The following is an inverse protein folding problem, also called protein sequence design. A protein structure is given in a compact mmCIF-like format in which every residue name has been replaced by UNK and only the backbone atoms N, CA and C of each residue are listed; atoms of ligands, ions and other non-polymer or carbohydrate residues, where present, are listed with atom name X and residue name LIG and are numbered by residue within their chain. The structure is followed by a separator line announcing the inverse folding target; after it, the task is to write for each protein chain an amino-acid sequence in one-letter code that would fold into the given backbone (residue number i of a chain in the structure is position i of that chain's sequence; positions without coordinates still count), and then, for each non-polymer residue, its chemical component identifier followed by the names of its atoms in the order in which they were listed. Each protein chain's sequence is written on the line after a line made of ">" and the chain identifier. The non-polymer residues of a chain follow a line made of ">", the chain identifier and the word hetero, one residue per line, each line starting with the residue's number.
data_IF_711928656770
#
_entry.id   IF_711928656770
#
_cell.length_a   1.000
_cell.length_b   1.000
_cell.length_c   1.000
_cell.angle_alpha   90.00
_cell.angle_beta   90.00
_cell.angle_gamma   90.00
#
_symmetry.space_group_name_H-M   'P 1'
#
loop_
_entity.id
_entity.type
_entity.pdbx_description
1 polymer ?
#
# COMPACT_ATOMS: atom_id res chain seq x y z
N UNK A 1 17.57 13.47 3.22
CA UNK A 1 16.41 13.17 4.31
C UNK A 1 16.19 13.50 5.47
N UNK A 2 15.48 14.40 5.80
CA UNK A 2 15.19 14.49 7.47
C UNK A 2 14.13 13.70 7.91
N UNK A 3 14.04 13.28 9.30
CA UNK A 3 13.23 12.62 9.75
C UNK A 3 12.50 13.97 10.98
N UNK A 4 10.69 14.01 10.57
CA UNK A 4 9.90 14.43 10.82
C UNK A 4 9.52 13.86 12.03
N UNK A 5 9.07 14.57 13.11
CA UNK A 5 8.06 14.01 14.14
C UNK A 5 6.58 13.95 13.79
N UNK A 6 6.03 13.33 14.15
CA UNK A 6 4.55 13.42 13.74
C UNK A 6 3.43 13.41 15.21
N UNK A 7 4.27 13.63 16.41
CA UNK A 7 3.32 13.69 17.40
C UNK A 7 2.85 15.40 17.88
N UNK A 8 3.16 16.37 17.44
CA UNK A 8 2.41 17.62 17.18
C UNK A 8 2.36 17.95 15.57
N UNK A 9 1.64 19.16 15.67
CA UNK A 9 1.95 19.62 14.50
C UNK A 9 3.17 20.03 13.09
N UNK A 10 3.16 19.53 12.05
CA UNK A 10 4.12 19.49 11.39
C UNK A 10 4.59 21.03 10.59
N UNK A 11 5.60 21.90 10.94
CA UNK A 11 5.80 22.95 10.58
C UNK A 11 7.04 23.59 9.83
N UNK A 12 7.18 22.45 9.79
CA UNK A 12 8.71 22.69 8.79
C UNK A 12 8.69 22.96 6.86
N UNK A 13 9.29 23.34 6.29
CA UNK A 13 8.86 24.12 5.10
C UNK A 13 9.68 22.91 4.15
N UNK A 14 9.30 22.21 3.51
CA UNK A 14 9.35 21.07 2.67
C UNK A 14 9.19 20.88 1.67
N UNK A 15 10.34 20.41 0.44
CA UNK A 15 10.33 20.17 -0.86
C UNK A 15 10.06 19.42 -1.39
N UNK A 16 9.25 17.93 -0.03
CA UNK A 16 8.54 17.00 -0.58
C UNK A 16 8.62 16.02 0.91
N UNK A 17 7.61 15.39 0.79
CA UNK A 17 7.03 14.50 2.55
C UNK A 17 7.13 12.92 1.57
N UNK A 18 7.47 11.99 2.51
CA UNK A 18 7.52 11.00 2.60
C UNK A 18 6.98 10.22 3.48
N UNK A 19 5.69 9.31 3.64
CA UNK A 19 4.82 8.84 4.51
C UNK A 19 5.19 7.65 4.51
N UNK A 20 5.74 6.64 4.53
CA UNK A 20 5.86 5.35 4.65
C UNK A 20 5.09 4.80 5.95
N UNK A 21 3.74 3.85 5.55
CA UNK A 21 3.19 2.99 6.54
C UNK A 21 2.27 3.68 7.34
N UNK A 22 1.77 4.68 6.96
CA UNK A 22 0.78 5.93 8.02
C UNK A 22 0.02 4.43 9.06
N UNK A 23 -0.74 3.44 8.26
CA UNK A 23 -1.13 2.61 9.45
C UNK A 23 -0.48 2.21 10.64
N UNK A 24 0.83 3.03 10.71
CA UNK A 24 1.73 2.73 12.04
C UNK A 24 0.92 3.24 13.10
N UNK A 25 1.14 4.52 12.50
CA UNK A 25 0.42 5.69 13.43
C UNK A 25 -0.76 5.38 14.28
N UNK A 26 -0.46 6.05 15.70
CA UNK A 26 -2.08 6.52 16.17
C UNK A 26 -3.05 7.91 15.31
N UNK A 27 -3.77 7.63 15.71
CA UNK A 27 -4.64 8.59 15.20
C UNK A 27 -4.65 10.18 15.05
N UNK A 28 -4.28 10.63 16.66
CA UNK A 28 -3.58 12.13 16.64
C UNK A 28 -2.33 11.85 15.47
N UNK A 29 -1.25 11.60 15.13
CA UNK A 29 -0.11 11.61 14.66
C UNK A 29 -0.62 11.29 13.33
N UNK A 30 -1.64 10.27 12.94
CA UNK A 30 -1.95 10.23 11.48
C UNK A 30 -3.01 11.45 10.78
N UNK A 31 -3.81 12.60 12.03
CA UNK A 31 -4.09 13.78 11.70
C UNK A 31 -3.20 14.96 11.11
N UNK A 32 -2.29 14.69 11.83
CA UNK A 32 -1.03 15.77 11.93
C UNK A 32 -0.41 15.61 10.48
N UNK A 33 -0.14 14.54 10.16
CA UNK A 33 0.50 14.16 8.76
C UNK A 33 -0.72 14.33 7.53
N UNK A 34 -1.81 14.08 7.85
CA UNK A 34 -2.97 14.40 6.82
C UNK A 34 -2.82 15.98 6.54
N UNK A 35 -3.02 16.30 7.47
CA UNK A 35 -3.17 18.22 7.71
C UNK A 35 -2.47 18.70 7.31
N UNK A 36 -0.80 18.27 7.55
CA UNK A 36 0.51 18.93 6.49
C UNK A 36 0.43 18.53 4.89
N UNK A 37 -0.36 17.27 4.80
CA UNK A 37 -0.39 16.63 3.57
C UNK A 37 -1.04 17.73 2.56
N UNK A 38 -2.85 18.28 3.67
CA UNK A 38 -3.64 19.31 2.91
C UNK A 38 -2.98 20.65 2.71
N UNK A 39 -1.59 20.84 2.84
CA UNK A 39 -1.48 22.58 3.08
C UNK A 39 -0.40 22.30 1.22
N UNK A 40 -0.49 21.50 0.56
CA UNK A 40 -0.22 20.98 -0.54
C UNK A 40 1.15 20.26 -1.05
N UNK A 41 1.78 20.12 0.08
CA UNK A 41 3.05 19.61 -0.10
C UNK A 41 3.48 18.09 -1.26
N UNK A 42 4.43 18.29 -1.79
CA UNK A 42 4.34 17.02 -2.38
C UNK A 42 4.60 15.96 -1.99
N UNK A 43 3.46 14.87 -1.69
CA UNK A 43 3.74 13.80 -1.12
C UNK A 43 3.79 12.42 -1.61
N UNK A 44 4.79 11.60 -1.31
CA UNK A 44 4.91 9.89 -1.58
C UNK A 44 4.11 8.96 -0.14
N UNK A 45 3.58 8.71 -0.45
CA UNK A 45 2.46 7.56 0.60
C UNK A 45 2.82 6.53 -0.12
N UNK A 46 3.78 5.53 1.11
CA UNK A 46 3.78 4.16 0.56
C UNK A 46 2.82 3.10 2.01
N UNK A 47 1.88 2.65 0.95
CA UNK A 47 1.00 1.78 1.92
C UNK A 47 1.23 -0.05 1.36
N UNK A 48 0.93 -0.41 2.65
CA UNK A 48 1.31 -2.30 2.30
C UNK A 48 0.57 -2.94 3.05
N UNK A 49 -0.11 -3.88 3.03
CA UNK A 49 -1.62 -4.33 3.02
C UNK A 49 -0.86 -5.78 4.27
N UNK A 50 -0.03 -6.37 3.58
CA UNK A 50 0.91 -7.55 4.08
C UNK A 50 2.40 -7.30 4.17
N UNK A 51 3.13 -6.96 5.13
CA UNK A 51 4.68 -6.25 5.12
C UNK A 51 5.29 -7.48 5.48
N UNK A 52 5.31 -7.88 4.59
CA UNK A 52 6.23 -9.44 5.12
C UNK A 52 7.42 -9.22 6.29
N UNK A 53 8.18 -8.64 6.08
CA UNK A 53 9.30 -8.45 6.94
C UNK A 53 9.19 -8.31 8.26
N UNK A 54 7.76 -7.79 8.52
CA UNK A 54 7.30 -7.71 10.25
C UNK A 54 5.66 -7.61 9.38
N UNK A 55 4.90 -8.48 10.26
CA UNK A 55 3.38 -8.86 9.87
C UNK A 55 2.69 -8.34 10.46
N UNK A 56 3.14 -7.94 11.81
CA UNK A 56 2.16 -7.18 13.04
C UNK A 56 2.22 -5.94 12.82
N UNK A 57 2.71 -4.98 11.73
CA UNK A 57 2.60 -3.67 11.62
C UNK A 57 1.70 -3.87 10.15
N UNK A 58 1.18 -4.84 10.12
CA UNK A 58 -0.24 -4.73 8.60
C UNK A 58 -1.22 -4.03 9.19
N UNK A 59 -1.56 -3.33 8.52
CA UNK A 59 -3.38 -2.02 8.90
C UNK A 59 -3.94 -3.41 9.29
N UNK A 60 -4.28 -4.73 8.72
CA UNK A 60 -5.53 -6.16 9.25
C UNK A 60 -4.69 -6.50 10.45
N UNK A 61 -3.60 -6.31 11.06
CA UNK A 61 -3.14 -6.96 12.64
C UNK A 61 -3.57 -5.66 13.55
N UNK A 62 -3.95 -6.48 14.75
CA UNK A 62 -3.87 -5.41 15.94
C UNK A 62 -2.35 -5.09 16.79
N UNK A 63 -2.57 -3.66 17.34
CA UNK A 63 -1.64 -2.92 18.13
C UNK A 63 -0.80 -3.94 18.58
N UNK A 64 0.29 -4.39 18.50
CA UNK A 64 1.47 -4.83 19.68
C UNK A 64 1.44 -6.62 19.14
N UNK A 65 0.41 -7.19 17.76
CA UNK A 65 0.24 -8.20 17.42
C UNK A 65 1.57 -9.19 17.22
N UNK A 66 2.74 -8.29 17.29
CA UNK A 66 4.05 -9.61 16.72
C UNK A 66 4.35 -9.49 18.68
N UNK A 67 3.66 -9.23 19.73
CA UNK A 67 4.79 -9.13 20.69
C UNK A 67 4.12 -10.60 21.38
N UNK A 68 4.92 -11.10 22.01
CA UNK A 68 4.60 -12.47 22.73
C UNK A 68 3.76 -11.87 24.17
N UNK A 69 2.46 -12.61 24.56
CA UNK A 69 1.55 -12.34 25.86
C UNK A 69 2.37 -12.32 27.16
N UNK A 70 3.30 -13.35 27.04
CA UNK A 70 3.63 -14.10 28.11
C UNK A 70 5.10 -13.12 28.86
N UNK A 71 5.69 -12.34 27.51
CA UNK A 71 6.63 -11.70 28.37
C UNK A 71 6.28 -9.89 28.43
N UNK A 72 5.17 -9.81 28.33
CA UNK A 72 4.59 -8.28 28.34
C UNK A 72 4.57 -7.71 29.67
N UNK A 73 5.98 -6.88 30.18
CA UNK A 73 5.93 -5.70 30.97
C UNK A 73 5.68 -4.37 30.93
N UNK A 74 5.90 -3.77 29.50
CA UNK A 74 6.05 -2.62 29.12
C UNK A 74 4.28 -2.00 28.95
N UNK A 75 3.89 -1.03 28.81
CA UNK A 75 2.90 -0.17 28.64
C UNK A 75 1.84 -0.50 27.39
N UNK A 76 0.43 -1.03 27.55
CA UNK A 76 0.13 -1.54 25.92
C UNK A 76 0.49 -0.29 25.01
N UNK A 77 0.18 -1.37 23.84
CA UNK A 77 0.91 -0.47 22.50
C UNK A 77 -0.13 0.42 22.35
N UNK A 78 0.00 1.18 21.36
CA UNK A 78 -1.40 2.50 21.41
C UNK A 78 -2.23 1.89 19.91
N UNK A 79 -2.83 2.32 19.95
CA UNK A 79 -4.11 2.27 18.97
C UNK A 79 -3.69 2.17 17.67
N UNK A 80 -3.81 1.54 16.67
CA UNK A 80 -3.58 2.37 15.22
C UNK A 80 -4.55 3.37 14.75
N UNK A 81 -4.69 4.40 13.64
CA UNK A 81 -5.07 5.01 13.44
C UNK A 81 -6.02 4.67 12.02
N UNK A 82 -7.15 5.18 12.06
CA UNK A 82 -8.15 4.85 10.91
C UNK A 82 -7.53 5.09 9.64
N UNK A 83 -6.88 4.17 9.15
CA UNK A 83 -5.80 3.93 7.85
C UNK A 83 -6.85 4.11 6.52
N UNK A 84 -8.15 4.12 6.78
CA UNK A 84 -9.39 3.88 5.75
C UNK A 84 -9.78 5.45 5.54
N UNK A 85 -9.98 5.91 6.91
CA UNK A 85 -10.16 7.33 6.60
C UNK A 85 -9.31 8.31 5.98
N UNK A 86 -8.14 8.04 6.98
CA UNK A 86 -6.89 8.49 5.69
C UNK A 86 -6.68 8.71 4.43
N UNK A 87 -6.83 7.72 3.71
CA UNK A 87 -6.79 6.94 2.40
C UNK A 87 -8.00 8.12 1.49
N UNK A 88 -9.19 7.47 2.81
CA UNK A 88 -10.75 8.35 1.54
C UNK A 88 -10.06 10.05 1.66
N UNK A 89 -10.07 10.71 2.77
CA UNK A 89 -9.41 11.82 2.70
C UNK A 89 -8.67 12.35 1.46
N UNK A 90 -7.39 11.56 0.94
CA UNK A 90 -7.12 11.63 -0.13
C UNK A 90 -7.26 10.96 -1.53
N UNK A 91 -8.87 10.76 -1.11
CA UNK A 91 -10.01 10.20 -2.40
C UNK A 91 -9.47 9.06 -2.89
N UNK A 92 -8.96 8.24 -1.97
CA UNK A 92 -8.87 6.87 -2.41
C UNK A 92 -9.21 5.69 -1.60
N UNK A 93 -9.76 4.97 -2.59
CA UNK A 93 -10.19 3.77 -1.92
C UNK A 93 -8.95 2.83 -1.72
N UNK A 94 -8.72 2.42 -0.33
CA UNK A 94 -8.27 0.69 -0.10
C UNK A 94 -8.53 -0.03 0.50
N UNK A 95 -8.22 -1.47 -0.02
CA UNK A 95 -9.32 -2.72 1.01
C UNK A 95 -7.47 -3.29 1.50
N UNK A 96 -7.19 -2.62 2.57
CA UNK A 96 -6.50 -3.67 3.61
C UNK A 96 -6.10 -4.63 4.03
N UNK A 97 -7.65 -5.34 3.10
CA UNK A 97 -7.68 -7.58 3.41
C UNK A 97 -7.24 -7.92 2.10
N UNK A 98 -7.22 -6.91 1.03
CA UNK A 98 -6.70 -7.47 -0.10
C UNK A 98 -4.97 -7.26 -0.91
N UNK A 99 -4.59 -8.76 -0.97
CA UNK A 99 -3.56 -8.77 -1.97
C UNK A 99 -3.83 -9.38 -3.09
N UNK A 100 -3.33 -8.46 -3.52
CA UNK A 100 -2.80 -8.47 -5.31
C UNK A 100 -2.10 -9.79 -5.83
N UNK A 101 -2.52 -10.97 -6.59
CA UNK A 101 -1.35 -11.90 -7.24
C UNK A 101 -1.59 -11.78 -8.77
N UNK A 102 -0.51 -11.94 -9.69
CA UNK A 102 -0.02 -11.52 -10.80
C UNK A 102 -0.06 -12.92 -11.61
N UNK A 103 -0.08 -13.47 -12.56
CA UNK A 103 0.46 -14.74 -13.51
C UNK A 103 1.76 -14.44 -13.82
N UNK A 104 2.19 -12.93 -14.28
CA UNK A 104 3.12 -12.64 -15.54
C UNK A 104 4.49 -13.15 -13.99
N UNK A 105 5.11 -13.52 -14.90
CA UNK A 105 6.59 -13.73 -14.36
C UNK A 105 7.68 -13.94 -15.54
N UNK A 106 8.63 -13.03 -15.74
CA UNK A 106 9.47 -12.72 -16.89
C UNK A 106 10.79 -13.69 -16.48
N UNK A 107 11.15 -14.03 -14.96
CA UNK A 107 12.25 -14.75 -14.67
C UNK A 107 11.92 -16.04 -14.42
N UNK A 108 12.23 -16.97 -15.20
CA UNK A 108 11.75 -18.69 -15.01
C UNK A 108 12.76 -19.29 -13.74
N UNK A 109 13.88 -18.36 -13.19
CA UNK A 109 14.44 -18.89 -12.18
C UNK A 109 13.88 -18.71 -10.98
N UNK A 110 12.85 -17.43 -10.95
CA UNK A 110 11.98 -17.31 -9.75
C UNK A 110 10.22 -18.09 -10.04
N UNK A 111 10.11 -18.77 -11.12
CA UNK A 111 8.88 -19.83 -11.08
C UNK A 111 8.49 -20.18 -10.16
N UNK A 112 8.93 -20.51 -8.92
CA UNK A 112 8.46 -21.07 -7.46
C UNK A 112 8.05 -19.95 -6.56
N UNK A 113 8.12 -18.99 -7.05
CA UNK A 113 7.66 -18.01 -6.17
C UNK A 113 6.33 -17.51 -6.13
N UNK A 114 5.69 -17.62 -4.64
CA UNK A 114 4.58 -17.33 -4.95
C UNK A 114 4.16 -16.17 -5.68
N UNK A 115 2.73 -15.91 -6.38
CA UNK A 115 1.90 -15.64 -7.60
C UNK A 115 1.53 -13.86 -6.60
N UNK A 116 1.76 -13.70 -5.27
CA UNK A 116 1.43 -12.62 -4.47
C UNK A 116 3.17 -11.15 -4.75
N UNK A 117 3.88 -12.37 -5.14
CA UNK A 117 5.15 -11.71 -5.33
C UNK A 117 5.02 -11.23 -6.92
N UNK A 118 4.20 -9.70 -6.97
CA UNK A 118 3.88 -9.45 -8.00
C UNK A 118 5.59 -8.40 -9.41
N UNK A 119 5.61 -9.32 -10.35
CA UNK A 119 6.35 -8.79 -11.49
C UNK A 119 5.20 -8.05 -12.42
N UNK A 120 5.52 -6.33 -12.63
CA UNK A 120 5.58 -5.66 -13.30
C UNK A 120 5.92 -4.91 -14.53
N UNK A 121 5.91 -5.16 -16.02
CA UNK A 121 6.70 -4.89 -17.26
C UNK A 121 5.75 -5.20 -18.39
N UNK A 122 6.46 -4.84 -19.53
CA UNK A 122 5.62 -4.49 -20.83
C UNK A 122 4.87 -5.90 -21.12
N UNK A 123 5.69 -7.11 -20.51
CA UNK A 123 5.04 -8.38 -21.36
C UNK A 123 4.01 -8.89 -20.40
N UNK A 124 3.24 -8.52 -18.97
CA UNK A 124 2.16 -8.74 -18.44
C UNK A 124 0.64 -8.44 -19.15
N UNK A 125 0.59 -8.56 -20.76
CA UNK A 125 -0.65 -8.38 -21.52
C UNK A 125 -0.90 -6.80 -21.94
N UNK A 126 -0.90 -6.04 -20.31
CA UNK A 126 -1.60 -4.96 -19.89
C UNK A 126 -0.56 -3.80 -20.58
N UNK A 127 -1.44 -3.18 -21.24
CA UNK A 127 -0.47 -1.68 -22.24
C UNK A 127 -0.76 -0.32 -20.83
N UNK A 128 -1.26 -0.81 -19.99
CA UNK A 128 -1.37 0.67 -19.50
C UNK A 128 -0.60 0.27 -17.97
N UNK A 129 0.37 -0.82 -18.08
CA UNK A 129 1.44 -1.30 -17.12
C UNK A 129 2.01 -0.38 -16.33
N UNK A 130 2.64 0.60 -17.43
CA UNK A 130 3.17 1.86 -16.95
C UNK A 130 2.66 3.02 -17.73
N UNK A 131 2.07 3.80 -17.03
CA UNK A 131 2.04 5.26 -17.81
C UNK A 131 2.67 6.06 -18.03
N UNK A 132 2.55 5.87 -20.02
CA UNK A 132 3.96 6.41 -20.81
C UNK A 132 3.60 7.81 -20.56
N UNK A 133 2.48 8.68 -20.06
CA UNK A 133 2.63 10.16 -19.94
C UNK A 133 3.41 10.57 -18.81
N UNK A 134 3.80 9.86 -17.94
CA UNK A 134 4.05 10.16 -16.70
C UNK A 134 6.15 9.84 -16.60
N UNK A 135 7.06 10.79 -16.77
CA UNK A 135 8.09 10.77 -16.48
C UNK A 135 8.66 9.58 -15.44
N UNK A 136 7.54 9.38 -14.37
CA UNK A 136 8.01 8.84 -12.84
C UNK A 136 7.55 7.17 -13.71
N UNK A 137 7.03 7.00 -14.28
CA UNK A 137 7.05 5.31 -15.24
C UNK A 137 7.00 5.49 -16.32
N UNK A 138 7.06 5.96 -17.20
CA UNK A 138 7.56 5.96 -18.89
C UNK A 138 8.89 5.52 -18.98
N UNK A 139 9.75 5.56 -18.23
CA UNK A 139 11.12 5.11 -18.34
C UNK A 139 11.30 3.30 -17.75
N UNK A 140 10.36 2.87 -16.75
CA UNK A 140 10.14 2.08 -16.16
C UNK A 140 10.38 1.00 -16.81
N UNK A 141 11.06 -0.46 -17.08
CA UNK A 141 11.35 -1.81 -17.48
C UNK A 141 10.66 -2.47 -16.72
N UNK A 142 10.54 -2.85 -15.45
CA UNK A 142 10.28 -3.85 -14.40
C UNK A 142 10.56 -3.39 -12.88
N UNK A 143 9.08 -2.98 -12.41
CA UNK A 143 9.09 -3.33 -10.73
C UNK A 143 8.61 -4.53 -9.93
N UNK A 144 8.80 -4.93 -9.14
CA UNK A 144 8.74 -6.16 -8.16
C UNK A 144 8.03 -5.55 -6.41
N UNK A 145 6.80 -6.01 -6.64
CA UNK A 145 6.27 -5.85 -5.22
C UNK A 145 6.18 -6.92 -4.73
N UNK A 146 6.14 -7.12 -3.17
CA UNK A 146 6.40 -8.10 -2.44
C UNK A 146 4.82 -8.20 -1.60
N UNK A 147 3.69 -8.73 -2.61
CA UNK A 147 2.31 -8.85 -1.64
C UNK A 147 1.37 -7.47 -1.50
N UNK A 148 1.68 -6.79 -2.67
CA UNK A 148 0.90 -5.27 -3.00
C UNK A 148 -0.46 -5.77 -2.77
N UNK A 149 -1.49 -4.85 -1.74
CA UNK A 149 -2.49 -4.24 -2.30
C UNK A 149 -2.93 -3.41 -3.87
N UNK A 150 -3.86 -3.30 -3.89
CA UNK A 150 -4.37 -2.26 -4.83
C UNK A 150 -5.18 -1.14 -4.23
N UNK A 151 -5.33 -0.14 -4.74
CA UNK A 151 -6.30 1.31 -4.80
C UNK A 151 -6.95 1.64 -6.09
N UNK A 152 -7.91 2.14 -5.73
CA UNK A 152 -8.81 2.69 -6.75
C UNK A 152 -9.54 4.56 -6.29
N UNK A 153 -9.77 4.62 -7.34
CA UNK A 153 -10.21 6.28 -7.08
C UNK A 153 -11.64 6.03 -6.23
N UNK A 154 -11.75 7.16 -5.13
CA UNK A 154 -12.61 7.48 -4.05
C UNK A 154 -13.89 7.94 -4.79
N UNK A 155 -14.71 8.07 -3.94
CA UNK A 155 -15.94 8.94 -4.34
C UNK A 155 -16.02 10.30 -4.70
N UNK A 156 -14.82 11.00 -4.69
CA UNK A 156 -14.72 12.64 -4.33
C UNK A 156 -15.04 13.36 -6.04
N UNK A 157 -15.42 13.86 -6.08
CA UNK A 157 -15.75 14.24 -7.46
C UNK A 157 -14.32 15.19 -7.39
N UNK A 158 -13.79 16.00 -6.58
CA UNK A 158 -13.00 17.13 -6.69
C UNK A 158 -11.35 16.23 -6.47
N UNK A 159 -11.30 14.81 -7.00
CA UNK A 159 -9.70 14.32 -7.04
C UNK A 159 -9.46 14.02 -7.84
N UNK A 160 -8.55 14.21 -8.91
CA UNK A 160 -8.05 13.57 -10.29
C UNK A 160 -7.24 12.30 -9.05
N UNK A 161 -7.91 11.12 -10.27
CA UNK A 161 -6.88 10.06 -9.82
C UNK A 161 -6.69 9.36 -11.15
N UNK A 162 -5.15 9.02 -11.49
CA UNK A 162 -4.85 8.95 -12.42
C UNK A 162 -3.77 7.50 -11.72
N UNK A 163 -3.74 6.04 -12.87
CA UNK A 163 -3.26 5.27 -12.42
C UNK A 163 -1.51 5.66 -13.09
N UNK A 164 -0.60 5.07 -12.47
CA UNK A 164 0.70 4.71 -12.81
C UNK A 164 1.25 3.48 -13.09
N UNK A 165 0.50 2.55 -12.19
CA UNK A 165 1.20 1.49 -11.94
C UNK A 165 -0.05 0.40 -12.27
N UNK A 166 -0.13 -0.83 -13.09
CA UNK A 166 -1.42 -1.38 -12.84
C UNK A 166 -0.86 -2.61 -13.34
N UNK A 167 -1.40 -3.78 -12.30
CA UNK A 167 -1.03 -5.19 -12.87
C UNK A 167 -1.37 -6.07 -14.48
N UNK A 168 -0.68 -7.26 -14.79
CA UNK A 168 -1.15 -7.60 -16.14
C UNK A 168 -2.96 -8.03 -16.07
N UNK A 169 -3.30 -8.89 -16.70
CA UNK A 169 -4.48 -9.23 -17.15
C UNK A 169 -4.75 -10.33 -17.10
N UNK A 170 -3.64 -11.38 -16.19
CA UNK A 170 -4.30 -12.33 -15.51
C UNK A 170 -3.80 -12.24 -14.15
N UNK A 171 -4.29 -11.52 -13.72
CA UNK A 171 -4.46 -10.86 -12.30
C UNK A 171 -5.93 -11.35 -11.53
N UNK A 172 -5.44 -11.10 -9.48
CA UNK A 172 -6.44 -11.75 -9.03
C UNK A 172 -5.90 -11.12 -7.73
N UNK A 173 -7.08 -11.52 -6.71
CA UNK A 173 -6.57 -11.26 -5.42
C UNK A 173 -6.78 -12.14 -4.14
N UNK A 174 -6.05 -12.02 -3.20
CA UNK A 174 -5.89 -13.00 -1.76
C UNK A 174 -6.97 -12.35 -0.65
N UNK A 175 -7.39 -12.35 -0.21
CA UNK A 175 -7.65 -12.25 1.01
C UNK A 175 -6.42 -12.39 2.24
N UNK A 176 -6.21 -11.25 3.09
CA UNK A 176 -5.10 -11.65 3.85
C UNK A 176 -5.25 -12.83 5.07
N UNK A 177 -6.34 -12.61 5.49
CA UNK A 177 -6.74 -13.90 6.46
C UNK A 177 -6.72 -15.37 6.09
N UNK A 178 -6.49 -15.50 4.80
CA UNK A 178 -6.28 -16.60 4.50
C UNK A 178 -4.75 -17.02 3.95
N UNK A 179 -3.90 -16.04 4.52
CA UNK A 179 -2.01 -15.39 3.94
C UNK A 179 -1.67 -15.92 5.42
N UNK A 180 -2.34 -15.12 6.34
CA UNK A 180 -1.80 -15.23 7.56
C UNK A 180 -2.24 -16.17 8.56
N UNK A 181 -1.71 -16.65 9.58
CA UNK A 181 -2.21 -17.59 9.88
C UNK A 181 -1.45 -16.72 11.75
N UNK A 182 -2.51 -16.66 12.61
CA UNK A 182 -2.20 -16.56 13.93
C UNK A 182 -1.82 -17.70 14.79
N UNK A 183 -0.87 -17.96 15.44
CA UNK A 183 -0.75 -18.67 16.99
C UNK A 183 0.03 -18.02 18.53
N UNK A 184 -0.54 -18.72 19.22
CA UNK A 184 0.02 -18.49 20.08
C UNK A 184 2.02 -18.07 19.63
N UNK A 185 2.54 -18.55 19.34
CA UNK A 185 4.20 -18.35 18.69
C UNK A 185 4.12 -17.14 18.00
N UNK A 186 2.83 -16.43 17.72
CA UNK A 186 3.18 -15.19 16.31
C UNK A 186 2.18 -15.20 15.15
N UNK A 187 2.58 -14.44 14.28
CA UNK A 187 1.46 -14.32 13.09
C UNK A 187 2.90 -15.14 11.68
N UNK A 188 2.40 -16.29 11.59
CA UNK A 188 2.94 -16.93 10.16
C UNK A 188 2.42 -16.68 9.03
N UNK A 189 3.03 -16.59 7.78
CA UNK A 189 2.43 -16.61 6.28
C UNK A 189 2.70 -17.84 5.93
N UNK A 190 1.52 -18.13 5.02
CA UNK A 190 0.82 -19.37 4.68
C UNK A 190 1.16 -19.28 3.06
N UNK A 191 0.85 -19.36 2.15
CA UNK A 191 1.00 -18.89 1.15
C UNK A 191 0.72 -20.13 0.03
N UNK A 192 1.11 -21.33 0.92
CA UNK A 192 0.79 -22.69 0.11
C UNK A 192 -0.66 -23.46 -0.52
N UNK A 193 -0.74 -23.39 -1.83
CA UNK A 193 -2.32 -23.99 -2.37
C UNK A 193 -3.41 -22.94 -2.17
N UNK A 194 -3.30 -21.79 -2.25
CA UNK A 194 -3.93 -20.26 -2.53
C UNK A 194 -4.53 -20.99 -3.66
N UNK A 195 -5.96 -20.87 -4.12
CA UNK A 195 -6.49 -20.97 -5.37
C UNK A 195 -6.45 -19.36 -6.21
N UNK A 196 -5.94 -19.27 -7.05
CA UNK A 196 -5.20 -18.36 -8.12
C UNK A 196 -6.57 -18.25 -9.36
N UNK A 197 -7.49 -17.38 -9.02
CA UNK A 197 -8.63 -17.35 -10.25
C UNK A 197 -8.48 -16.00 -10.73
N UNK A 198 -8.27 -15.72 -11.90
CA UNK A 198 -8.25 -14.47 -12.82
C UNK A 198 -9.48 -13.56 -12.81
N UNK A 199 -9.49 -12.66 -12.39
CA UNK A 199 -10.51 -11.84 -12.24
C UNK A 199 -10.65 -10.85 -13.84
N UNK A 200 -11.73 -10.26 -14.10
CA UNK A 200 -11.83 -9.50 -14.94
C UNK A 200 -11.28 -8.28 -15.25
N UNK A 201 -10.82 -7.96 -14.37
CA UNK A 201 -9.82 -6.78 -14.12
C UNK A 201 -8.49 -6.38 -13.91
N UNK A 202 -8.09 -5.28 -13.90
CA UNK A 202 -6.83 -5.26 -13.74
C UNK A 202 -7.03 -4.39 -12.77
N UNK A 203 -5.58 -4.09 -11.93
CA UNK A 203 -5.18 -3.41 -10.37
C UNK A 203 -5.00 -2.56 -10.05
N UNK A 204 -4.78 -1.29 -9.92
CA UNK A 204 -3.81 -0.03 -9.74
C UNK A 204 -2.96 -0.18 -8.93
N UNK A 205 -2.02 -0.56 -8.99
CA UNK A 205 -0.78 -0.78 -7.91
C UNK A 205 -0.01 0.47 -7.36
N UNK A 206 -0.38 1.59 -8.19
CA UNK A 206 0.24 2.77 -7.93
C UNK A 206 -0.31 3.79 -8.38
N UNK A 207 -1.14 5.53 -8.33
CA UNK A 207 -1.21 5.94 -8.79
C UNK A 207 -1.24 7.69 -8.16
N UNK A 208 -1.02 8.51 -9.10
CA UNK A 208 -1.27 9.88 -8.91
C UNK A 208 -2.50 10.46 -8.81
N UNK A 209 -2.55 11.13 -7.22
CA UNK A 209 -3.82 11.84 -7.14
C UNK A 209 -3.68 13.36 -6.47
N UNK A 210 -4.49 14.26 -7.28
CA UNK A 210 -4.43 15.95 -7.18
C UNK A 210 -5.89 15.91 -6.91
N UNK A 211 -5.74 17.44 -6.09
CA UNK A 211 -7.37 17.80 -5.81
C UNK A 211 -7.32 18.82 -6.59
N UNK A 212 -8.71 18.72 -7.59
CA UNK A 212 -8.86 19.37 -8.70
C UNK A 212 -9.38 20.91 -8.38
N UNK A 213 -9.42 21.52 -7.14
CA UNK A 213 -8.97 22.75 -6.79
C UNK A 213 -7.97 23.28 -6.90
N UNK A 214 -6.68 22.61 -7.28
CA UNK A 214 -5.50 23.28 -7.15
C UNK A 214 -4.63 23.02 -8.68
N UNK A 215 -5.62 23.91 -9.43
CA UNK A 215 -4.82 23.93 -10.92
C UNK A 215 -4.53 25.39 -10.31
N UNK A 216 -2.96 24.67 -10.59
CA UNK A 216 -2.05 25.68 -10.66
C UNK A 216 -1.59 26.87 -11.73
N UNK A 217 -2.31 28.30 -11.54
CA UNK A 217 -1.84 29.23 -11.94
C UNK A 217 0.13 29.07 -12.00
#
# INVERSE_FOLDING_TARGET
>A
VMRISANAPIEETLDGFLVPMPSTLPQEEMDHVMDFIETGVPTLVLVDPLPVVNLGISPSEKPGANRNPFMNQGPPPKEKGNINGFMRRLGVNWDIGQIVWDAYNPHPDFANLPREIVFVGPGNENPETFNPAYSATSGLQELILLFPGFINKGSSPDVEFEPLVKSGLVSGTQQYARMVQRSFFGSQLNVRGLPHRPTAVDYTLAARVRSAAVTAD
#
